data_IF_583617530461
#
_entry.id   IF_583617530461
#
_cell.length_a   1.000
_cell.length_b   1.000
_cell.length_c   1.000
_cell.angle_alpha   90.00
_cell.angle_beta   90.00
_cell.angle_gamma   90.00
#
_symmetry.space_group_name_H-M   'P 1'
#
loop_
_entity.id
_entity.type
_entity.pdbx_description
1 polymer ?
#
# COMPACT_ATOMS: atom_id res chain seq x y z
N UNK A 1 -14.29 -6.92 2.45
CA UNK A 1 -14.75 -5.96 1.69
C UNK A 1 -15.88 -5.69 0.47
N UNK A 2 -15.85 -4.52 0.08
CA UNK A 2 -17.39 -4.26 -0.27
C UNK A 2 -17.10 -3.60 -1.86
N UNK A 3 -17.61 -4.35 -2.86
CA UNK A 3 -17.35 -3.75 -3.97
C UNK A 3 -18.50 -2.96 -4.80
N UNK A 4 -18.26 -2.74 -5.95
CA UNK A 4 -19.28 -1.48 -6.60
C UNK A 4 -20.92 -2.73 -7.48
N UNK A 5 -22.24 -1.61 -7.04
CA UNK A 5 -22.92 -2.47 -6.56
C UNK A 5 -23.52 -3.29 -5.08
N UNK A 6 -22.80 -3.28 -4.25
CA UNK A 6 -22.99 -3.53 -3.42
C UNK A 6 -23.99 -2.88 -1.89
N UNK A 7 -24.68 -3.36 -2.11
CA UNK A 7 -25.96 -3.17 -0.61
C UNK A 7 -25.80 -4.23 0.49
N UNK A 8 -25.46 -2.57 1.91
CA UNK A 8 -25.06 -3.36 2.98
C UNK A 8 -26.34 -2.81 4.06
N UNK A 9 -26.73 -2.84 4.63
CA UNK A 9 -28.03 -2.91 6.10
C UNK A 9 -27.47 -2.44 7.22
N UNK A 10 -27.83 -1.82 7.96
CA UNK A 10 -27.10 -1.26 9.10
C UNK A 10 -26.94 -2.34 10.06
N UNK A 11 -27.55 -3.20 10.09
CA UNK A 11 -27.38 -4.42 11.08
C UNK A 11 -26.09 -5.22 10.68
N UNK A 12 -26.18 -5.07 9.25
CA UNK A 12 -25.02 -6.30 9.09
C UNK A 12 -23.55 -5.36 9.10
N UNK A 13 -23.54 -4.10 9.28
CA UNK A 13 -22.44 -3.03 9.69
C UNK A 13 -22.37 -3.42 11.14
N UNK A 14 -23.33 -2.97 12.00
CA UNK A 14 -23.23 -3.64 13.57
C UNK A 14 -22.90 -4.77 13.90
N UNK A 15 -22.90 -6.03 13.31
CA UNK A 15 -22.40 -7.10 13.05
C UNK A 15 -20.70 -6.57 12.78
N UNK A 16 -20.35 -6.81 11.64
CA UNK A 16 -19.19 -6.55 11.59
C UNK A 16 -17.89 -5.78 12.51
N UNK A 17 -18.64 -4.96 13.18
CA UNK A 17 -18.09 -3.99 14.05
C UNK A 17 -17.58 -4.77 15.23
N UNK A 18 -19.05 -5.37 15.71
CA UNK A 18 -19.04 -6.81 16.81
C UNK A 18 -18.00 -7.39 16.47
N UNK A 19 -18.15 -7.95 15.33
CA UNK A 19 -16.81 -9.43 15.38
C UNK A 19 -15.35 -9.25 14.83
N UNK A 20 -15.44 -7.54 14.77
CA UNK A 20 -13.70 -7.31 15.06
C UNK A 20 -13.16 -7.47 13.35
N UNK A 21 -14.30 -7.33 12.32
CA UNK A 21 -14.13 -7.78 10.69
C UNK A 21 -14.18 -5.98 10.83
N UNK A 22 -13.06 -5.66 9.66
CA UNK A 22 -13.06 -4.37 8.80
C UNK A 22 -13.85 -4.33 7.73
N UNK A 23 -14.13 -2.94 7.32
CA UNK A 23 -15.24 -2.91 5.96
C UNK A 23 -14.29 -1.66 5.22
N UNK A 24 -13.69 -2.13 4.14
CA UNK A 24 -13.22 -1.42 2.99
C UNK A 24 -14.32 -1.24 1.56
N UNK A 25 -14.56 -0.42 1.69
CA UNK A 25 -15.39 -0.01 -0.08
C UNK A 25 -14.34 0.32 -0.77
N UNK A 26 -14.35 -0.84 -1.68
CA UNK A 26 -13.41 -0.94 -2.70
C UNK A 26 -14.44 -0.62 -4.24
N UNK A 27 -12.99 -0.23 -5.21
CA UNK A 27 -13.71 -0.47 -6.61
C UNK A 27 -13.74 -2.50 -6.70
N UNK A 28 -14.11 -2.62 -8.25
CA UNK A 28 -14.40 -4.00 -8.35
C UNK A 28 -12.75 -4.60 -8.12
N UNK A 29 -12.75 -5.91 -7.27
CA UNK A 29 -11.74 -6.76 -6.50
C UNK A 29 -10.49 -6.00 -6.11
N UNK A 30 -11.19 -5.04 -5.32
CA UNK A 30 -10.00 -4.03 -4.62
C UNK A 30 -8.88 -3.17 -4.86
N UNK A 31 -9.37 -2.67 -6.15
CA UNK A 31 -8.33 -2.18 -7.09
C UNK A 31 -8.15 -0.91 -6.70
N UNK A 32 -9.57 -0.19 -6.24
CA UNK A 32 -9.65 1.34 -6.02
C UNK A 32 -10.10 1.27 -4.28
N UNK A 33 -9.27 2.49 -3.74
CA UNK A 33 -9.85 2.86 -2.34
C UNK A 33 -11.27 3.69 -2.21
N UNK A 34 -12.28 3.47 -1.78
CA UNK A 34 -13.02 4.76 -1.58
C UNK A 34 -13.18 5.12 0.17
N UNK A 35 -13.42 4.24 0.78
CA UNK A 35 -13.68 4.77 1.74
C UNK A 35 -13.28 3.30 3.02
N UNK A 36 -13.22 3.17 4.18
CA UNK A 36 -13.41 1.85 5.64
C UNK A 36 -14.01 2.39 6.44
N UNK A 37 -14.47 1.57 6.97
CA UNK A 37 -14.86 1.42 9.20
C UNK A 37 -13.94 1.04 9.47
N UNK A 38 -14.03 0.89 10.98
CA UNK A 38 -13.39 0.56 11.76
C UNK A 38 -12.00 -0.84 11.24
N UNK A 39 -10.75 -0.26 11.99
CA UNK A 39 -9.60 -1.39 11.48
C UNK A 39 -9.65 -2.79 11.93
N UNK A 40 -8.95 -3.64 11.15
CA UNK A 40 -9.22 -4.80 11.78
C UNK A 40 -8.26 -5.30 13.24
N UNK A 41 -7.06 -4.50 13.31
CA UNK A 41 -6.44 -3.69 14.45
C UNK A 41 -7.53 -3.56 15.40
N UNK A 42 -7.48 -4.48 16.65
CA UNK A 42 -8.18 -4.25 18.11
C UNK A 42 -7.06 -3.45 18.89
N UNK A 43 -6.02 -3.30 18.57
CA UNK A 43 -4.83 -2.41 19.50
C UNK A 43 -4.33 -1.40 18.33
N UNK A 44 -3.66 -0.21 19.26
CA UNK A 44 -3.28 0.58 18.85
C UNK A 44 -1.55 0.77 18.55
N UNK A 45 -0.91 -0.35 18.45
CA UNK A 45 0.36 -0.91 18.73
C UNK A 45 1.07 -0.53 17.44
N UNK A 46 0.51 -0.31 16.36
CA UNK A 46 1.35 -0.08 15.15
C UNK A 46 0.99 1.35 14.41
N UNK A 47 -0.11 2.07 14.87
CA UNK A 47 -0.52 3.43 14.81
C UNK A 47 0.18 4.23 15.63
N UNK A 48 0.49 3.96 17.12
CA UNK A 48 1.21 4.38 17.93
C UNK A 48 3.17 4.12 17.66
N UNK A 49 3.34 3.04 16.79
CA UNK A 49 4.88 2.97 16.03
C UNK A 49 4.99 3.65 14.94
N UNK A 50 4.41 3.87 14.57
CA UNK A 50 4.15 4.49 13.06
C UNK A 50 4.16 6.02 13.50
N UNK A 51 3.40 6.72 14.60
CA UNK A 51 3.34 7.95 15.01
C UNK A 51 4.47 8.21 15.93
N UNK A 52 5.32 7.13 16.33
CA UNK A 52 7.04 7.51 17.11
C UNK A 52 7.98 7.44 16.39
N UNK A 53 7.58 7.14 15.17
CA UNK A 53 8.82 6.55 14.30
C UNK A 53 8.67 8.02 13.06
N UNK A 54 7.94 7.94 12.66
CA UNK A 54 7.59 9.66 12.15
C UNK A 54 8.32 10.84 12.75
N UNK A 55 7.76 10.84 13.94
CA UNK A 55 7.49 12.05 14.86
C UNK A 55 9.58 12.37 14.98
N UNK A 56 10.14 10.94 14.97
CA UNK A 56 12.05 11.33 15.86
C UNK A 56 12.37 11.56 14.31
N UNK A 57 13.07 12.58 14.10
CA UNK A 57 14.21 12.51 13.05
C UNK A 57 15.13 11.91 12.76
N UNK A 58 15.57 11.12 13.61
CA UNK A 58 16.32 9.79 12.89
C UNK A 58 15.80 8.45 12.90
N UNK A 59 14.66 8.21 13.52
CA UNK A 59 13.60 7.04 13.19
C UNK A 59 13.13 7.16 12.18
N UNK A 60 12.34 8.16 11.47
CA UNK A 60 12.00 8.32 10.38
C UNK A 60 13.41 8.23 9.11
N UNK A 61 14.21 8.50 9.71
CA UNK A 61 15.54 8.48 8.40
C UNK A 61 16.08 6.88 8.40
N UNK A 62 16.00 6.15 9.52
CA UNK A 62 15.73 5.23 9.35
C UNK A 62 14.74 4.00 8.38
N UNK A 63 13.54 4.51 8.83
CA UNK A 63 12.45 3.57 8.03
C UNK A 63 12.93 4.01 6.77
N UNK A 64 12.91 5.03 6.25
CA UNK A 64 12.92 5.96 5.18
C UNK A 64 14.34 5.10 4.25
N UNK A 65 15.40 4.86 4.81
CA UNK A 65 16.48 3.88 4.40
C UNK A 65 15.82 2.52 4.14
N UNK A 66 15.54 2.09 5.03
CA UNK A 66 14.96 0.57 4.72
C UNK A 66 14.20 0.62 3.91
N UNK A 67 13.29 1.17 3.38
CA UNK A 67 12.22 1.04 2.39
C UNK A 67 12.71 1.67 1.09
N UNK A 68 13.96 2.12 1.24
CA UNK A 68 15.27 2.39 -0.12
C UNK A 68 15.67 1.09 0.05
N UNK A 69 16.06 0.31 0.37
CA UNK A 69 16.71 -0.93 0.56
C UNK A 69 16.27 -2.20 0.21
N UNK A 70 15.09 -2.14 0.66
CA UNK A 70 13.78 -3.08 0.15
C UNK A 70 13.92 -3.10 -1.58
N UNK A 71 14.04 -1.67 -1.90
CA UNK A 71 13.95 -2.01 -3.37
C UNK A 71 15.37 -2.20 -4.12
N UNK A 72 16.22 -2.24 -3.92
CA UNK A 72 17.98 -2.57 -3.99
C UNK A 72 18.51 -3.96 -3.76
N UNK A 73 17.30 -5.06 -3.25
CA UNK A 73 17.78 -6.26 -3.29
C UNK A 73 18.56 -6.95 -3.42
N UNK A 74 19.24 -7.10 -2.30
CA UNK A 74 20.91 -7.46 -2.95
C UNK A 74 22.09 -6.89 -3.04
N UNK A 75 21.95 -5.87 -3.07
CA UNK A 75 22.22 -4.61 -2.65
C UNK A 75 22.85 -3.88 -1.44
N UNK A 76 24.27 -3.53 -1.13
CA UNK A 76 24.31 -3.26 0.03
C UNK A 76 24.82 -1.44 0.17
N UNK A 77 24.21 -1.22 0.73
CA UNK A 77 23.41 0.37 1.04
C UNK A 77 23.46 0.96 2.12
N UNK A 78 24.12 0.68 2.78
CA UNK A 78 25.00 0.81 4.17
C UNK A 78 25.64 2.30 3.92
N UNK A 79 26.64 2.17 3.45
CA UNK A 79 27.26 3.32 3.29
C UNK A 79 27.09 4.36 2.76
N UNK A 80 25.74 4.47 1.68
CA UNK A 80 25.20 5.32 1.30
C UNK A 80 23.95 6.65 1.54
N UNK A 81 24.27 7.59 1.73
CA UNK A 81 23.89 9.12 1.87
C UNK A 81 22.30 9.03 1.27
N UNK A 82 21.70 9.25 2.10
CA UNK A 82 19.78 9.71 1.45
C UNK A 82 19.59 10.22 0.33
N UNK A 83 20.89 11.29 -0.02
CA UNK A 83 20.60 12.12 -1.02
C UNK A 83 20.92 11.10 -2.22
N UNK A 84 21.91 10.29 -2.38
CA UNK A 84 22.64 8.61 -3.16
C UNK A 84 21.36 8.00 -2.98
N UNK A 85 20.94 7.26 -2.59
CA UNK A 85 19.63 6.72 -2.06
C UNK A 85 18.70 7.18 -3.55
N UNK A 86 18.24 8.36 -2.77
CA UNK A 86 16.97 9.09 -4.02
C UNK A 86 17.64 9.15 -5.76
N UNK A 87 19.00 9.67 -5.81
CA UNK A 87 19.58 9.42 -6.91
C UNK A 87 19.65 8.29 -7.61
N UNK A 88 20.07 7.01 -7.11
CA UNK A 88 20.14 5.78 -7.69
C UNK A 88 18.78 5.30 -7.38
N UNK A 89 17.64 5.35 -6.77
CA UNK A 89 15.48 5.20 -6.97
C UNK A 89 15.21 5.68 -8.13
N UNK A 90 16.00 7.30 -8.33
CA UNK A 90 16.06 7.81 -9.50
C UNK A 90 16.27 7.13 -11.14
N UNK A 91 17.27 6.97 -10.63
CA UNK A 91 17.89 5.87 -12.16
C UNK A 91 17.65 4.68 -12.41
N UNK A 92 17.18 3.68 -11.12
CA UNK A 92 16.48 2.35 -10.87
C UNK A 92 15.32 2.68 -12.02
N UNK A 93 14.07 3.22 -11.48
CA UNK A 93 12.96 3.77 -12.17
C UNK A 93 13.26 3.63 -13.51
N UNK A 94 14.13 4.67 -13.85
CA UNK A 94 14.13 5.33 -15.59
C UNK A 94 14.62 3.80 -16.14
N UNK A 95 15.75 3.54 -15.42
CA UNK A 95 15.90 1.77 -16.01
C UNK A 95 14.49 0.74 -16.22
N UNK A 96 14.24 0.73 -15.32
CA UNK A 96 12.79 -0.38 -15.32
C UNK A 96 11.61 0.41 -16.54
N UNK A 97 11.43 1.77 -16.41
CA UNK A 97 10.83 1.98 -17.98
C UNK A 97 10.97 1.60 -19.36
N UNK A 98 12.63 2.03 -19.66
CA UNK A 98 13.57 1.68 -20.75
C UNK A 98 13.42 0.59 -20.50
N UNK A 99 13.64 -0.09 -19.56
CA UNK A 99 13.63 -1.95 -20.36
C UNK A 99 12.11 -2.69 -20.37
N UNK A 100 11.11 -1.86 -19.63
CA UNK A 100 9.59 -2.14 -19.87
C UNK A 100 9.66 -1.60 -21.55
N UNK A 101 9.74 -0.57 -22.17
CA UNK A 101 9.75 -0.18 -23.30
C UNK A 101 10.25 -0.62 -24.54
N UNK A 102 11.19 -1.53 -24.09
CA UNK A 102 12.14 -2.17 -25.19
C UNK A 102 11.02 -3.61 -24.64
N UNK A 103 10.92 -3.95 -23.96
CA UNK A 103 10.77 -5.33 -23.69
C UNK A 103 9.53 -5.57 -24.62
N UNK A 104 7.99 -4.58 -24.34
CA UNK A 104 7.05 -4.25 -24.85
C UNK A 104 6.64 -3.51 -26.31
N UNK A 105 7.73 -3.52 -26.70
CA UNK A 105 7.90 -2.58 -28.23
C UNK A 105 6.95 -0.89 -28.42
N UNK A 106 6.96 -0.31 -26.99
CA UNK A 106 6.30 0.77 -26.28
C UNK A 106 7.14 1.89 -26.29
N UNK A 107 7.11 3.28 -27.16
CA UNK A 107 7.57 4.35 -27.46
C UNK A 107 7.97 4.97 -25.78
N UNK A 108 8.92 5.28 -25.26
CA UNK A 108 8.59 5.69 -24.02
C UNK A 108 9.65 7.23 -23.72
N UNK A 109 9.26 8.19 -23.46
CA UNK A 109 9.97 9.61 -23.39
C UNK A 109 10.25 9.99 -21.98
N UNK A 110 8.79 10.36 -21.14
CA UNK A 110 8.64 10.36 -20.16
C UNK A 110 7.75 10.33 -19.13
N UNK A 111 7.66 10.13 -18.10
CA UNK A 111 6.45 10.21 -16.97
C UNK A 111 6.07 11.54 -17.25
N UNK A 112 4.25 11.63 -17.67
CA UNK A 112 3.66 12.67 -17.15
C UNK A 112 2.63 12.70 -16.92
N UNK A 113 2.27 13.41 -15.67
CA UNK A 113 1.49 13.17 -14.93
C UNK A 113 0.48 14.61 -14.71
N UNK A 114 -0.73 14.92 -15.43
CA UNK A 114 -1.65 16.45 -15.04
C UNK A 114 -2.66 15.89 -14.70
N UNK A 115 -2.97 16.19 -13.37
CA UNK A 115 -3.94 15.67 -12.46
C UNK A 115 -5.42 16.31 -13.64
N UNK A 116 -5.23 17.27 -13.46
CA UNK A 116 -6.17 18.24 -14.65
C UNK A 116 -6.36 18.00 -16.57
N UNK A 117 -5.37 17.30 -16.91
CA UNK A 117 -5.54 16.65 -18.05
C UNK A 117 -4.98 15.30 -18.65
N UNK A 118 -5.88 14.71 -17.67
CA UNK A 118 -6.06 12.88 -18.18
C UNK A 118 -5.88 12.21 -19.40
N UNK A 119 -6.87 13.26 -20.11
CA UNK A 119 -7.30 12.48 -21.66
C UNK A 119 -6.59 13.24 -22.69
N UNK A 120 -5.31 13.92 -22.45
CA UNK A 120 -4.23 14.46 -23.40
C UNK A 120 -3.38 14.03 -23.23
N UNK A 121 -2.94 12.92 -22.36
CA UNK A 121 -1.66 12.56 -22.19
C UNK A 121 -1.59 11.02 -22.73
N UNK A 122 -0.42 11.04 -23.32
CA UNK A 122 -0.55 9.40 -24.17
C UNK A 122 -0.77 8.24 -23.40
N UNK A 123 -0.64 7.38 -24.54
CA UNK A 123 -1.54 5.86 -24.01
C UNK A 123 -0.78 5.53 -23.00
N UNK A 124 0.72 5.38 -22.91
CA UNK A 124 1.37 4.48 -21.92
C UNK A 124 1.10 5.22 -20.43
N UNK A 125 1.22 6.78 -20.19
CA UNK A 125 0.97 7.86 -19.31
C UNK A 125 -0.52 7.50 -18.89
N UNK A 126 -1.64 7.43 -19.38
CA UNK A 126 -2.77 6.95 -19.13
C UNK A 126 -2.63 5.33 -18.31
N UNK A 127 -1.86 4.53 -18.87
CA UNK A 127 -1.82 3.13 -18.56
C UNK A 127 -1.07 3.25 -17.10
N UNK A 128 0.05 3.93 -17.04
CA UNK A 128 0.19 3.48 -16.07
C UNK A 128 -0.29 4.55 -14.91
N UNK A 129 -0.58 5.33 -15.27
CA UNK A 129 -1.82 6.08 -13.84
C UNK A 129 -3.26 5.01 -13.53
N UNK A 130 -3.48 4.62 -14.24
CA UNK A 130 -4.13 3.54 -14.18
C UNK A 130 -3.73 2.86 -13.24
N UNK A 131 -2.96 2.51 -13.42
CA UNK A 131 -1.84 1.16 -12.81
C UNK A 131 -1.69 1.34 -11.76
N UNK A 132 -1.21 2.22 -11.31
CA UNK A 132 -0.71 2.73 -10.29
C UNK A 132 -1.73 3.51 -9.33
N UNK A 133 -3.10 4.07 -9.65
CA UNK A 133 -4.47 3.80 -9.21
C UNK A 133 -4.49 2.69 -8.20
N UNK A 134 -4.56 1.81 -9.27
CA UNK A 134 -4.89 0.33 -8.65
C UNK A 134 -4.58 -0.03 -7.33
N UNK A 135 -2.92 0.06 -7.42
CA UNK A 135 -2.12 -0.15 -6.38
C UNK A 135 -2.53 0.54 -5.43
N UNK A 136 -1.98 1.80 -5.27
CA UNK A 136 -2.56 2.73 -4.42
C UNK A 136 -3.99 2.18 -3.45
N UNK A 137 -4.88 1.64 -4.06
CA UNK A 137 -5.86 1.32 -3.94
C UNK A 137 -6.08 0.06 -2.85
N UNK A 138 -5.46 -0.94 -3.15
CA UNK A 138 -4.64 -1.93 -2.69
C UNK A 138 -3.93 -1.85 -1.34
N UNK A 139 -2.79 -1.32 -1.49
CA UNK A 139 -1.88 -0.82 -0.77
C UNK A 139 -3.01 0.04 0.63
N UNK A 140 -3.88 1.19 0.66
CA UNK A 140 -4.22 1.98 1.40
C UNK A 140 -5.41 1.40 1.99
N UNK A 141 -6.13 -0.35 1.48
CA UNK A 141 -6.94 -0.90 1.90
C UNK A 141 -5.78 -1.52 3.08
N UNK A 142 -4.90 -2.27 3.09
CA UNK A 142 -3.61 -2.88 3.91
C UNK A 142 -3.38 -1.89 4.87
N UNK A 143 -3.02 -0.85 4.49
CA UNK A 143 -2.59 0.07 5.88
C UNK A 143 -3.92 0.41 6.68
N UNK A 144 -5.22 0.53 6.37
CA UNK A 144 -6.14 1.32 7.16
C UNK A 144 -6.70 0.06 8.11
N UNK A 145 -6.35 -1.60 7.18
CA UNK A 145 -6.88 -2.70 7.62
C UNK A 145 -6.06 -2.89 9.21
N UNK A 146 -4.53 -2.65 9.09
CA UNK A 146 -3.60 -2.42 9.87
C UNK A 146 -3.72 -1.78 10.89
N UNK A 147 -4.72 -0.76 10.83
CA UNK A 147 -4.85 0.28 12.32
C UNK A 147 -4.09 1.83 11.48
N UNK A 148 -2.97 1.52 10.68
CA UNK A 148 -1.89 2.20 10.57
C UNK A 148 -2.58 3.88 9.64
N UNK A 149 -1.96 4.76 9.64
CA UNK A 149 -2.46 5.69 9.37
C UNK A 149 -1.52 6.25 8.01
N UNK A 150 -2.91 6.31 6.93
CA UNK A 150 -2.40 6.47 5.32
C UNK A 150 -1.19 8.06 5.08
N UNK A 151 -1.84 9.24 6.33
CA UNK A 151 -1.17 10.33 6.30
C UNK A 151 0.28 10.47 6.43
N UNK A 152 0.50 8.89 7.68
CA UNK A 152 1.97 9.44 8.23
C UNK A 152 3.09 8.48 7.65
N UNK A 153 3.40 9.22 6.75
CA UNK A 153 5.02 8.60 5.24
C UNK A 153 6.06 8.95 5.79
N UNK A 154 6.91 8.06 5.46
CA UNK A 154 8.35 8.30 5.86
C UNK A 154 9.21 8.85 4.69
N UNK A 155 8.78 9.07 3.28
CA UNK A 155 9.29 9.11 2.33
C UNK A 155 8.91 10.49 1.65
N UNK A 156 7.58 10.54 1.63
CA UNK A 156 6.62 11.31 0.90
C UNK A 156 6.16 12.09 2.33
N UNK A 157 5.44 13.31 2.07
CA UNK A 157 4.72 14.30 3.31
C UNK A 157 3.84 15.18 2.55
N UNK A 158 2.85 15.47 3.03
CA UNK A 158 2.36 16.81 2.86
C UNK A 158 0.64 16.74 2.45
N UNK A 159 0.97 15.16 2.20
CA UNK A 159 -0.63 14.65 1.65
C UNK A 159 -1.09 13.87 2.15
N UNK A 160 -2.62 13.46 3.02
CA UNK A 160 -3.11 12.27 3.01
C UNK A 160 -2.98 10.93 2.46
N UNK A 161 -2.54 10.59 1.70
CA UNK A 161 -1.84 9.37 1.69
C UNK A 161 -0.44 9.00 1.38
N UNK A 162 0.24 10.19 2.00
CA UNK A 162 1.84 9.88 2.03
C UNK A 162 2.29 8.20 2.07
N UNK A 163 1.56 8.14 3.39
CA UNK A 163 2.29 6.89 3.49
C UNK A 163 1.97 5.47 2.60
N UNK A 164 1.02 5.83 1.52
CA UNK A 164 0.01 4.86 0.69
C UNK A 164 1.31 5.14 -0.41
N UNK A 165 1.35 6.02 -0.66
CA UNK A 165 2.81 6.37 -1.61
C UNK A 165 4.05 5.45 -1.84
N UNK A 166 4.48 6.13 -0.28
CA UNK A 166 5.71 5.36 0.39
C UNK A 166 5.93 3.43 0.20
N UNK A 167 4.54 2.93 0.60
CA UNK A 167 4.58 1.89 0.13
C UNK A 167 4.41 0.97 -1.17
N UNK A 168 3.28 1.67 -1.73
CA UNK A 168 2.99 1.56 -3.06
C UNK A 168 4.54 1.40 -4.29
N UNK A 169 5.37 2.13 -3.53
CA UNK A 169 6.38 2.24 -4.49
C UNK A 169 7.48 1.42 -4.61
N UNK A 170 7.07 0.68 -3.53
CA UNK A 170 7.91 -0.61 -3.15
C UNK A 170 7.59 -1.85 -3.90
N UNK A 171 6.13 -1.88 -4.29
CA UNK A 171 6.09 -2.56 -5.58
C UNK A 171 5.47 -2.36 -6.96
N UNK A 172 5.52 -1.25 -7.21
CA UNK A 172 6.28 -0.38 -8.77
C UNK A 172 6.59 -1.27 -9.81
N UNK A 173 7.69 -1.04 -9.52
CA UNK A 173 8.43 -2.04 -10.67
C UNK A 173 8.09 -3.36 -10.87
N UNK A 174 7.54 -3.87 -9.75
CA UNK A 174 7.52 -5.61 -9.93
C UNK A 174 6.18 -5.47 -10.45
N UNK A 175 5.15 -4.95 -10.36
CA UNK A 175 3.86 -5.41 -11.20
C UNK A 175 3.22 -3.78 -11.61
N UNK A 176 2.94 -2.52 -11.57
CA UNK A 176 2.35 -1.58 -12.52
C UNK A 176 2.95 -1.31 -13.52
N UNK A 177 4.26 -0.87 -13.42
CA UNK A 177 4.91 -0.65 -14.73
C UNK A 177 5.02 -1.34 -16.09
N UNK A 178 5.82 -2.98 -15.60
CA UNK A 178 5.57 -3.49 -16.28
C UNK A 178 4.61 -4.02 -17.33
N UNK A 179 3.33 -4.10 -16.34
CA UNK A 179 1.54 -4.66 -16.58
C UNK A 179 1.24 -3.26 -17.59
N UNK A 180 1.41 -1.96 -17.41
CA UNK A 180 0.97 -0.69 -18.17
C UNK A 180 1.59 -1.16 -19.45
N UNK A 181 2.59 -1.35 -19.46
CA UNK A 181 3.83 -1.15 -20.89
C UNK A 181 2.86 -2.39 -21.67
N UNK A 182 2.73 -3.45 -20.77
CA UNK A 182 2.69 -4.56 -21.52
C UNK A 182 0.79 -4.34 -22.29
N UNK A 183 0.50 -4.11 -21.22
CA UNK A 183 -1.48 -4.09 -21.86
C UNK A 183 -1.05 -2.84 -22.98
N UNK A 184 -0.21 -1.97 -23.03
CA UNK A 184 -0.21 -1.20 -23.97
C UNK A 184 0.44 -1.41 -26.00
N UNK A 185 1.38 -2.38 -25.00
CA UNK A 185 2.16 -3.30 -26.26
C UNK A 185 1.03 -3.99 -27.02
N UNK A 186 0.12 -5.09 -26.19
CA UNK A 186 -0.47 -5.76 -26.69
C UNK A 186 -1.67 -4.56 -27.82
N UNK A 187 -2.13 -4.01 -26.80
CA UNK A 187 -3.17 -3.46 -27.69
C UNK A 187 -2.68 -2.45 -28.88
N UNK A 188 -1.51 -2.00 -28.98
CA UNK A 188 -0.66 -1.21 -30.21
C UNK A 188 -0.11 -2.39 -31.21
N UNK A 189 -0.57 -3.69 -31.08
CA UNK A 189 0.37 -4.92 -31.61
C UNK A 189 1.63 -5.18 -32.03
N UNK A 190 2.43 -4.05 -30.86
CA UNK A 190 4.12 -4.34 -30.74
C UNK A 190 4.37 -5.64 -29.93
N UNK A 191 3.47 -5.84 -29.43
CA UNK A 191 3.63 -6.95 -28.72
C UNK A 191 2.68 -8.01 -28.43
N UNK A 192 3.03 -9.47 -28.33
CA UNK A 192 2.61 -10.88 -28.17
C UNK A 192 2.43 -11.44 -26.75
N UNK A 193 1.52 -12.24 -26.26
CA UNK A 193 2.16 -13.07 -25.38
C UNK A 193 2.18 -14.41 -25.86
N UNK A 194 1.87 -14.73 -26.94
CA UNK A 194 1.92 -16.11 -28.37
C UNK A 194 0.80 -16.68 -27.63
N UNK A 195 -0.59 -16.87 -28.09
CA UNK A 195 -1.47 -17.82 -28.36
C UNK A 195 -2.40 -17.14 -28.88
N UNK A 196 -3.22 -17.08 -29.84
CA UNK A 196 -4.50 -17.33 -30.59
C UNK A 196 -5.36 -16.09 -30.00
N UNK A 197 -5.58 -14.64 -30.87
CA UNK A 197 -5.86 -13.55 -30.90
C UNK A 197 -5.32 -12.66 -29.90
N UNK A 198 -4.26 -11.75 -30.33
CA UNK A 198 -3.93 -10.28 -30.59
C UNK A 198 -5.20 -9.48 -30.71
N UNK A 199 -5.82 -8.91 -29.87
CA UNK A 199 -7.00 -7.99 -30.22
C UNK A 199 -6.65 -7.35 -31.41
N UNK A 200 -7.11 -7.63 -32.76
CA UNK A 200 -6.84 -6.36 -33.31
C UNK A 200 -7.97 -5.43 -33.64
N UNK A 201 -8.24 -4.46 -32.67
CA UNK A 201 -9.04 -3.57 -32.71
C UNK A 201 -8.52 -2.03 -31.95
N UNK A 202 -8.71 -1.28 -32.67
CA UNK A 202 -8.44 0.62 -32.59
C UNK A 202 -9.67 1.21 -31.95
N UNK A 203 -10.64 -0.04 -31.59
CA UNK A 203 -11.38 0.68 -30.67
C UNK A 203 -11.43 -0.11 -29.43
N UNK A 204 -10.52 -0.37 -29.09
CA UNK A 204 -10.08 -1.10 -27.31
C UNK A 204 -9.22 0.29 -26.65
N UNK A 205 -8.08 1.26 -27.52
CA UNK A 205 -8.12 2.54 -26.44
C UNK A 205 -9.16 3.51 -25.97
N UNK A 206 -10.45 3.04 -26.24
CA UNK A 206 -11.34 3.74 -25.48
C UNK A 206 -11.77 3.64 -23.98
N UNK A 207 -11.49 2.08 -23.59
CA UNK A 207 -11.46 1.52 -22.29
C UNK A 207 -10.01 1.30 -22.01
N UNK A 208 -8.93 1.82 -22.72
CA UNK A 208 -7.44 1.60 -21.77
C UNK A 208 -6.92 1.59 -20.48
N UNK A 209 -7.73 2.65 -20.00
CA UNK A 209 -7.60 2.76 -18.42
C UNK A 209 -8.70 1.59 -17.49
N UNK A 210 -9.62 0.99 -18.68
CA UNK A 210 -10.24 -0.49 -17.71
C UNK A 210 -9.66 -1.95 -17.84
N UNK A 211 -9.29 -1.85 -19.15
CA UNK A 211 -8.31 -2.87 -19.37
C UNK A 211 -7.22 -3.06 -18.74
N UNK A 212 -6.29 -2.21 -18.98
CA UNK A 212 -5.41 -1.24 -17.57
C UNK A 212 -5.88 -2.07 -16.64
N UNK A 213 -7.03 -1.41 -15.34
CA UNK A 213 -7.31 -1.72 -14.07
C UNK A 213 -7.73 -3.68 -13.96
N UNK A 214 -8.21 -4.04 -14.95
CA UNK A 214 -8.78 -5.73 -14.83
C UNK A 214 -7.68 -6.44 -14.86
N UNK A 215 -6.29 -5.84 -15.94
CA UNK A 215 -4.89 -6.61 -15.48
C UNK A 215 -4.08 -6.39 -14.74
N UNK A 216 -4.12 -5.55 -13.75
CA UNK A 216 -3.37 -5.00 -12.16
C UNK A 216 -4.42 -5.73 -11.68
N UNK A 217 -5.56 -5.76 -11.65
CA UNK A 217 -6.46 -6.73 -10.63
C UNK A 217 -6.15 -8.34 -10.54
N UNK A 218 -6.11 -8.95 -11.95
CA UNK A 218 -5.84 -9.92 -12.32
C UNK A 218 -4.80 -10.51 -11.97
N UNK A 219 -3.46 -9.76 -11.86
CA UNK A 219 -2.20 -10.03 -11.20
C UNK A 219 -1.79 -9.85 -9.76
N UNK A 220 -2.85 -9.16 -8.85
CA UNK A 220 -2.95 -9.04 -7.66
C UNK A 220 -3.89 -10.01 -7.13
N UNK A 221 -4.93 -10.56 -7.38
CA UNK A 221 -6.17 -11.44 -7.14
C UNK A 221 -5.82 -12.45 -6.18
N UNK A 222 -4.39 -13.08 -6.43
CA UNK A 222 -4.36 -14.21 -5.96
C UNK A 222 -3.88 -14.11 -4.21
N UNK A 223 -3.84 -12.39 -3.96
CA UNK A 223 -3.54 -11.94 -2.57
C UNK A 223 -2.13 -12.03 -1.86
N UNK A 224 -1.43 -12.30 -2.61
CA UNK A 224 0.06 -12.42 -2.41
C UNK A 224 1.23 -11.25 -1.79
N UNK A 225 0.46 -10.55 -2.72
CA UNK A 225 0.47 -8.78 -2.49
C UNK A 225 0.07 -8.44 -0.92
N UNK A 226 -1.09 -8.44 -1.18
CA UNK A 226 -1.81 -8.10 0.34
C UNK A 226 -0.63 -8.56 1.64
N UNK A 227 -0.18 -10.21 1.87
CA UNK A 227 0.25 -10.89 2.60
C UNK A 227 1.79 -10.26 2.60
N UNK A 228 2.50 -10.37 1.45
CA UNK A 228 3.68 -9.26 1.02
C UNK A 228 3.71 -7.94 2.13
N UNK A 229 2.82 -6.81 1.49
CA UNK A 229 2.41 -6.11 1.94
C UNK A 229 2.12 -5.57 3.44
N UNK A 230 1.29 -6.25 3.63
CA UNK A 230 0.84 -6.65 5.22
C UNK A 230 2.38 -6.51 6.24
N UNK A 231 3.05 -7.98 5.35
CA UNK A 231 4.47 -8.16 6.20
C UNK A 231 5.49 -7.26 5.93
N UNK A 232 5.48 -6.32 5.18
CA UNK A 232 6.85 -5.15 5.40
C UNK A 232 6.10 -4.16 5.87
N UNK A 233 4.88 -3.64 5.65
CA UNK A 233 4.65 -2.64 7.12
C UNK A 233 4.59 -3.07 8.15
N UNK A 234 4.48 -4.56 8.95
CA UNK A 234 4.73 -4.72 9.85
C UNK A 234 6.16 -4.75 10.23
N UNK A 235 7.11 -5.51 9.36
CA UNK A 235 8.66 -5.21 9.90
C UNK A 235 9.15 -3.67 9.81
N UNK A 236 8.69 -2.78 9.07
CA UNK A 236 8.92 -1.14 9.27
C UNK A 236 8.68 -0.68 10.44
N UNK A 237 7.59 -1.22 10.82
CA UNK A 237 6.66 -0.40 12.28
C UNK A 237 7.57 -1.09 13.51
N UNK A 238 7.86 -2.45 13.48
CA UNK A 238 7.88 -3.21 14.65
C UNK A 238 8.87 -4.58 14.27
N UNK A 239 9.92 -3.96 14.06
CA UNK A 239 10.93 -4.81 13.59
C UNK A 239 11.30 -5.97 14.77
N UNK A 240 11.18 -5.21 15.63
CA UNK A 240 11.81 -6.74 16.75
C UNK A 240 10.55 -7.26 17.81
N UNK A 241 9.24 -7.26 16.91
CA UNK A 241 7.76 -8.21 17.00
C UNK A 241 7.55 -9.11 16.04
N UNK A 242 8.17 -10.33 16.85
CA UNK A 242 7.88 -11.57 16.36
C UNK A 242 6.33 -11.88 15.55
N UNK A 243 6.64 -11.66 14.07
CA UNK A 243 5.57 -12.16 13.69
C UNK A 243 4.59 -13.72 13.64
N UNK A 244 4.28 -14.16 15.49
CA UNK A 244 3.73 -15.43 15.81
C UNK A 244 2.67 -15.54 15.14
N UNK A 245 1.98 -16.67 14.47
CA UNK A 245 1.27 -16.91 13.67
C UNK A 245 -0.25 -17.30 14.38
N UNK A 246 0.13 -17.48 15.81
CA UNK A 246 -0.70 -17.57 16.62
C UNK A 246 -1.36 -16.48 17.67
N UNK A 247 -0.83 -15.27 17.76
CA UNK A 247 -0.81 -14.20 18.73
C UNK A 247 -2.61 -13.53 18.17
N UNK A 248 -3.52 -14.32 19.31
CA UNK A 248 -4.87 -13.86 20.06
C UNK A 248 -4.40 -12.49 20.11
N UNK A 249 -4.58 -11.38 19.10
CA UNK A 249 -3.67 -10.22 19.93
C UNK A 249 -5.31 -9.80 21.17
N UNK A 250 -5.52 -10.34 22.26
CA UNK A 250 -6.30 -10.07 23.55
C UNK A 250 -5.90 -8.59 24.05
N UNK A 251 -6.57 -7.63 23.31
CA UNK A 251 -6.54 -6.35 23.62
C UNK A 251 -6.67 -5.92 25.34
N UNK A 252 -5.39 -6.12 25.80
CA UNK A 252 -5.12 -5.51 27.48
C UNK A 252 -5.62 -3.60 27.17
N UNK A 253 -6.57 -3.59 27.58
CA UNK A 253 -6.42 -2.12 28.11
C UNK A 253 -5.45 -1.37 28.72
N UNK A 254 -4.83 -1.09 29.40
CA UNK A 254 -3.81 -0.20 29.85
C UNK A 254 -4.11 1.21 29.91
N UNK A 255 -3.29 1.75 31.19
CA UNK A 255 -3.33 3.38 31.41
C UNK A 255 -1.89 3.45 31.07
N UNK A 256 -1.65 4.47 30.49
CA UNK A 256 -0.29 5.42 30.10
C UNK A 256 0.50 5.43 31.93
N UNK A 257 1.58 5.73 32.31
CA UNK A 257 2.30 5.99 33.34
C UNK A 257 3.58 6.36 32.97
N UNK A 258 4.05 7.74 33.62
CA UNK A 258 5.11 8.36 32.86
C UNK A 258 6.29 7.36 33.25
N UNK A 259 6.37 6.68 34.41
CA UNK A 259 7.33 6.12 34.94
C UNK A 259 7.52 4.82 34.66
N UNK A 260 6.47 4.15 34.52
CA UNK A 260 6.51 2.50 33.94
C UNK A 260 5.77 2.19 32.86
N UNK A 261 5.26 3.29 32.03
CA UNK A 261 5.11 3.11 30.53
C UNK A 261 3.48 2.60 30.91
N UNK A 262 3.24 1.71 31.07
CA UNK A 262 2.07 1.23 31.19
C UNK A 262 1.76 0.12 32.26
N UNK A 263 -0.15 0.90 32.46
CA UNK A 263 -0.58 -0.04 33.95
C UNK A 263 -1.78 -0.79 33.67
N UNK A 264 -2.10 -1.81 34.75
CA UNK A 264 -3.56 -1.85 34.16
C UNK A 264 -4.26 -0.84 34.41
N UNK A 265 -5.68 -1.11 32.88
CA UNK A 265 -6.91 -0.63 33.15
C UNK A 265 -7.75 -1.23 34.12
N UNK A 266 -8.77 -0.30 35.23
CA UNK A 266 -9.48 -0.61 35.76
C UNK A 266 -8.99 -1.46 37.57
N UNK A 267 -7.90 -1.19 37.70
CA UNK A 267 -7.37 -1.42 39.06
C UNK A 267 -7.20 0.21 40.00
N UNK A 268 -7.75 -0.18 41.21
CA UNK A 268 -7.74 1.47 41.93
C UNK A 268 -6.18 1.66 42.45
N UNK A 269 -5.76 2.44 42.01
CA UNK A 269 -4.23 2.74 42.32
C UNK A 269 -4.19 3.89 43.87
N UNK A 270 -5.28 4.16 44.56
CA UNK A 270 -4.84 4.58 46.12
C UNK A 270 -4.18 3.91 46.70
N UNK A 271 -3.41 4.53 48.23
CA UNK A 271 -2.53 4.32 48.64
C UNK A 271 -2.76 2.96 49.52
N UNK A 272 -3.04 1.84 48.95
CA UNK A 272 -3.63 0.38 49.21
C UNK A 272 -3.78 -0.37 48.41
N UNK A 273 -3.01 -2.30 48.50
CA UNK A 273 -3.08 -3.13 47.19
C UNK A 273 -4.24 -3.12 46.55
N UNK A 274 -4.20 -3.64 44.85
CA UNK A 274 -5.16 -2.76 44.19
C UNK A 274 -5.94 -4.32 44.35
N UNK A 275 -7.13 -4.09 44.86
CA UNK A 275 -8.14 -4.28 44.31
C UNK A 275 -8.80 -4.22 42.88
N UNK A 276 -9.14 -5.64 42.27
CA UNK A 276 -9.07 -5.65 40.71
C UNK A 276 -10.93 -5.02 40.89
N UNK A 277 -10.86 -4.15 40.16
CA UNK A 277 -12.36 -3.24 39.45
C UNK A 277 -12.86 -3.99 38.16
N UNK A 278 -13.96 -4.73 38.03
CA UNK A 278 -14.44 -5.29 36.63
C UNK A 278 -15.09 -3.77 35.80
N UNK A 279 -14.42 -3.54 34.51
CA UNK A 279 -14.80 -3.26 33.78
C UNK A 279 -15.14 -3.76 32.04
#
# INVERSE_FOLDING_TARGET
MLGPGTNITHQAMVLLGDSGASIVWVGEQGVRYYASGRSLARSSRLIEAQARLVSGRLTRLEVARQMYEMRFAGEDTSGLTMQQLRGREGARIRGVYRDSASQYGVEWTRRDYSPDDFANSNPINQALSAAHACLYGVVHAVIVALGCSPALGFVHSGHELSFVYDVADLYKADITIPLAFQVVGELQGTWSSDADEAPSMESEFDDLPGITRRRVRDAISDGKILARCTRDIRSLLLPDDPIEEDEKDAVVLTLWDEKVGRVAAGANYSDGTPDEVDF
#
